data_IF_654444214344
#
_entry.id   IF_654444214344
#
_cell.length_a   1.000
_cell.length_b   1.000
_cell.length_c   1.000
_cell.angle_alpha   90.00
_cell.angle_beta   90.00
_cell.angle_gamma   90.00
#
_symmetry.space_group_name_H-M   'P 1'
#
loop_
_entity.id
_entity.type
_entity.pdbx_description
1 polymer ?
#
# COMPACT_ATOMS: atom_id res chain seq x y z
N UNK A 1 -25.29 -6.03 -19.96
CA UNK A 1 -26.63 -4.27 -20.23
C UNK A 1 -26.12 -3.44 -19.27
N UNK A 2 -25.24 -3.43 -18.23
CA UNK A 2 -24.87 -2.13 -17.16
C UNK A 2 -24.00 -1.25 -17.49
N UNK A 3 -23.34 -1.47 -18.97
CA UNK A 3 -22.30 -0.94 -19.36
C UNK A 3 -22.64 0.65 -19.89
N UNK A 4 -23.94 1.00 -20.09
CA UNK A 4 -24.69 2.20 -21.15
C UNK A 4 -25.15 3.34 -20.06
N UNK A 5 -25.48 2.68 -18.87
CA UNK A 5 -25.41 3.92 -17.97
C UNK A 5 -24.48 4.44 -17.47
N UNK A 6 -22.83 5.03 -17.93
CA UNK A 6 -21.93 5.05 -17.15
C UNK A 6 -21.77 6.72 -17.89
N UNK A 7 -22.14 7.85 -17.20
CA UNK A 7 -21.85 9.09 -17.67
C UNK A 7 -20.40 9.80 -16.96
N UNK A 8 -19.51 9.56 -17.92
CA UNK A 8 -18.08 9.54 -18.04
C UNK A 8 -17.74 10.82 -17.59
N UNK A 9 -18.57 11.85 -18.14
CA UNK A 9 -18.20 13.45 -17.64
C UNK A 9 -18.48 13.67 -16.40
N UNK A 10 -19.28 12.60 -15.54
CA UNK A 10 -20.21 13.44 -13.98
C UNK A 10 -18.85 13.63 -13.41
N UNK A 11 -17.66 13.05 -13.20
CA UNK A 11 -16.32 13.50 -12.19
C UNK A 11 -15.80 14.70 -12.38
N UNK A 12 -16.16 15.21 -13.57
CA UNK A 12 -15.33 16.19 -14.38
C UNK A 12 -16.79 17.37 -14.39
N UNK A 13 -17.78 17.45 -14.26
CA UNK A 13 -19.23 18.04 -13.71
C UNK A 13 -19.39 18.39 -12.43
N UNK A 14 -18.66 17.25 -11.65
CA UNK A 14 -18.81 17.12 -9.79
C UNK A 14 -17.83 18.53 -9.66
N UNK A 15 -16.59 18.14 -10.64
CA UNK A 15 -15.55 19.07 -9.84
C UNK A 15 -15.92 20.47 -10.30
N UNK A 16 -16.13 21.30 -11.54
CA UNK A 16 -16.95 22.17 -11.93
C UNK A 16 -17.88 22.71 -10.77
N UNK A 17 -18.80 21.94 -10.23
CA UNK A 17 -19.37 22.70 -9.47
C UNK A 17 -19.37 22.52 -8.28
N UNK A 18 -18.04 22.34 -7.22
CA UNK A 18 -17.25 22.33 -6.36
C UNK A 18 -16.87 23.33 -6.01
N UNK A 19 -17.34 23.84 -4.80
CA UNK A 19 -16.20 24.87 -4.07
C UNK A 19 -15.26 24.79 -4.02
N UNK A 20 -14.92 23.46 -3.19
CA UNK A 20 -13.63 23.09 -3.39
C UNK A 20 -13.37 20.99 -3.44
N UNK A 21 -11.99 21.11 -3.96
CA UNK A 21 -12.10 19.74 -3.95
C UNK A 21 -11.00 18.81 -3.23
N UNK A 22 -11.11 17.73 -2.09
CA UNK A 22 -10.31 17.30 -2.15
C UNK A 22 -9.85 15.76 -2.64
N UNK A 23 -8.34 15.51 -2.97
CA UNK A 23 -8.54 14.45 -3.48
C UNK A 23 -6.90 13.45 -2.95
N UNK A 24 -6.69 12.38 -2.99
CA UNK A 24 -5.81 11.68 -2.71
C UNK A 24 -4.48 11.51 -2.87
N UNK A 25 -3.88 11.94 -4.27
CA UNK A 25 -2.76 11.79 -4.29
C UNK A 25 -2.59 12.45 -5.57
N UNK A 26 -1.32 12.81 -6.49
CA UNK A 26 -0.90 14.38 -7.38
C UNK A 26 -1.40 13.70 -9.18
N UNK A 27 -1.76 12.59 -9.26
CA UNK A 27 -2.90 12.22 -10.26
C UNK A 27 -3.99 12.43 -10.18
N UNK A 28 -4.67 12.13 -9.16
CA UNK A 28 -5.76 13.29 -8.95
C UNK A 28 -6.41 14.11 -9.19
N UNK A 29 -5.19 15.27 -8.80
CA UNK A 29 -5.26 16.50 -8.45
C UNK A 29 -4.97 17.13 -9.70
N UNK A 30 -4.11 16.57 -10.59
CA UNK A 30 -3.81 17.18 -12.21
C UNK A 30 -5.26 17.21 -12.47
N UNK A 31 -6.21 15.78 -12.57
CA UNK A 31 -7.20 15.88 -13.12
C UNK A 31 -8.29 16.50 -12.98
N UNK A 32 -8.47 16.62 -11.55
CA UNK A 32 -9.11 17.74 -10.90
C UNK A 32 -9.27 19.52 -11.36
N UNK A 33 -7.94 19.69 -10.60
CA UNK A 33 -7.29 21.14 -11.34
C UNK A 33 -7.59 21.53 -12.56
N UNK A 34 -7.99 20.70 -13.29
CA UNK A 34 -8.60 21.10 -14.62
C UNK A 34 -10.57 21.51 -14.47
N UNK A 35 -10.56 21.40 -13.43
CA UNK A 35 -12.46 21.80 -13.94
C UNK A 35 -12.34 22.62 -11.88
N UNK A 36 -11.86 22.72 -11.19
CA UNK A 36 -11.93 23.36 -9.95
C UNK A 36 -11.04 24.23 -10.22
N UNK A 37 -10.47 25.49 -9.47
CA UNK A 37 -9.62 26.35 -8.68
C UNK A 37 -8.85 25.71 -7.55
N UNK A 38 -9.71 25.45 -6.74
CA UNK A 38 -9.43 25.28 -5.52
C UNK A 38 -9.02 23.64 -4.76
N UNK A 39 -8.05 22.95 -5.02
CA UNK A 39 -7.55 21.69 -5.24
C UNK A 39 -6.64 21.00 -4.27
N UNK A 40 -7.05 20.58 -2.85
CA UNK A 40 -6.24 20.35 -2.17
C UNK A 40 -5.60 18.31 -2.16
N UNK A 41 -5.12 18.66 -1.82
CA UNK A 41 -4.53 16.94 -1.43
C UNK A 41 -4.46 16.11 -0.37
N UNK A 42 -5.22 15.48 0.57
CA UNK A 42 -5.06 14.92 1.20
C UNK A 42 -5.07 13.23 1.35
N UNK A 43 -3.81 13.11 1.70
CA UNK A 43 -3.61 11.24 1.26
C UNK A 43 -4.29 10.81 2.06
N UNK A 44 -4.17 9.44 1.80
CA UNK A 44 -4.65 8.43 2.78
C UNK A 44 -3.92 8.21 3.89
N UNK A 45 -4.73 8.01 4.93
CA UNK A 45 -3.82 8.36 6.69
C UNK A 45 -4.39 7.04 7.56
N UNK A 46 -3.35 6.74 8.17
CA UNK A 46 -3.70 5.64 9.31
C UNK A 46 -3.97 6.47 10.62
N UNK A 47 -4.71 5.30 11.61
CA UNK A 47 -4.29 5.82 13.42
C UNK A 47 -3.25 4.91 13.64
N UNK A 48 -2.16 6.17 13.60
CA UNK A 48 -0.92 5.43 14.44
C UNK A 48 -0.65 5.42 15.80
N UNK A 49 -2.03 5.99 17.04
CA UNK A 49 -2.11 6.14 18.20
C UNK A 49 -2.89 5.11 18.72
N UNK A 50 -4.21 4.91 17.89
CA UNK A 50 -5.09 4.16 19.00
C UNK A 50 -5.07 2.74 17.47
N UNK A 51 -5.10 2.58 16.42
CA UNK A 51 -5.37 1.11 15.97
C UNK A 51 -3.78 0.47 15.41
N UNK A 52 -2.86 1.53 13.88
CA UNK A 52 -1.23 1.04 14.27
C UNK A 52 -1.00 1.63 14.99
N UNK A 53 -0.49 1.12 15.85
CA UNK A 53 0.33 1.66 17.13
C UNK A 53 1.31 0.98 17.80
N UNK A 54 1.33 -0.35 17.27
CA UNK A 54 1.86 -1.56 17.40
C UNK A 54 3.79 -1.45 16.49
N UNK A 55 4.70 -1.90 16.84
CA UNK A 55 5.70 -2.23 15.59
C UNK A 55 5.92 -4.02 15.33
N UNK A 56 6.60 -4.32 14.06
CA UNK A 56 6.71 -5.91 13.74
C UNK A 56 8.30 -5.53 14.29
N UNK A 57 7.71 -7.04 15.24
CA UNK A 57 9.15 -7.95 15.33
C UNK A 57 10.09 -8.48 14.38
N UNK A 58 11.45 -7.50 14.06
CA UNK A 58 11.94 -8.43 12.65
C UNK A 58 12.94 -9.63 12.97
N UNK A 59 13.02 -9.53 14.33
CA UNK A 59 13.92 -10.71 15.14
C UNK A 59 13.34 -12.18 14.88
N UNK A 60 13.37 -12.19 14.14
CA UNK A 60 13.38 -13.89 13.46
C UNK A 60 13.98 -14.34 12.63
N UNK A 61 14.17 -15.64 12.66
CA UNK A 61 15.27 -16.64 12.00
C UNK A 61 13.88 -16.73 10.36
N UNK A 62 12.58 -17.42 10.22
CA UNK A 62 12.00 -17.44 8.88
C UNK A 62 10.82 -16.25 8.91
N UNK A 63 11.83 -15.09 8.02
CA UNK A 63 10.41 -14.03 7.74
C UNK A 63 9.87 -14.44 6.67
N UNK A 64 8.63 -13.73 7.27
CA UNK A 64 7.20 -13.93 6.42
C UNK A 64 6.93 -12.77 5.54
N UNK A 65 6.62 -13.17 4.09
CA UNK A 65 6.45 -12.30 3.10
C UNK A 65 4.67 -12.50 2.68
N UNK A 66 4.25 -11.13 2.53
CA UNK A 66 2.41 -10.62 3.09
C UNK A 66 2.59 -10.13 1.99
N UNK A 67 0.67 -10.41 2.14
CA UNK A 67 -0.25 -10.00 1.00
C UNK A 67 -1.39 -9.67 1.73
N UNK A 68 -2.07 -8.33 1.93
CA UNK A 68 -3.17 -7.66 2.31
C UNK A 68 -3.84 -7.69 0.83
N UNK A 69 -5.27 -7.87 1.25
CA UNK A 69 -6.23 -7.47 -0.33
C UNK A 69 -7.37 -7.66 -0.22
N UNK A 70 -8.27 -7.66 -1.30
CA UNK A 70 -9.69 -8.36 -1.60
C UNK A 70 -9.64 -9.02 -3.42
N UNK A 71 -10.44 -9.75 -3.34
CA UNK A 71 -10.83 -10.57 -4.15
C UNK A 71 -10.42 -9.55 -5.53
N UNK A 72 -11.04 -8.64 -5.52
CA UNK A 72 -11.35 -7.57 -7.04
C UNK A 72 -9.56 -7.09 -7.08
N UNK A 73 -8.53 -7.19 -6.19
CA UNK A 73 -6.95 -6.41 -5.70
C UNK A 73 -6.17 -7.75 -6.17
N UNK A 74 -6.65 -9.10 -6.23
CA UNK A 74 -5.86 -10.02 -6.00
C UNK A 74 -5.51 -10.49 -7.37
N UNK A 75 -5.78 -9.83 -8.62
CA UNK A 75 -4.97 -9.94 -9.85
C UNK A 75 -3.75 -8.81 -9.97
N UNK A 76 -3.37 -8.25 -8.89
CA UNK A 76 -2.00 -7.85 -8.82
C UNK A 76 -0.96 -8.12 -8.28
N UNK A 77 -1.83 -9.29 -7.09
CA UNK A 77 -0.54 -10.31 -6.17
C UNK A 77 -0.22 -11.21 -7.39
N UNK A 78 -1.00 -11.68 -8.55
CA UNK A 78 -0.28 -12.34 -9.14
C UNK A 78 1.03 -11.60 -10.12
N UNK A 79 1.18 -10.29 -10.14
CA UNK A 79 1.98 -10.12 -10.99
C UNK A 79 3.72 -10.36 -9.86
N UNK A 80 3.32 -10.45 -8.56
CA UNK A 80 4.54 -11.17 -8.25
C UNK A 80 4.71 -12.20 -7.87
N UNK A 81 3.85 -13.34 -8.18
CA UNK A 81 3.62 -14.46 -7.80
C UNK A 81 4.92 -15.57 -8.42
N UNK A 82 5.16 -15.13 -9.77
CA UNK A 82 6.15 -15.77 -10.32
C UNK A 82 7.39 -15.61 -9.61
N UNK A 83 7.97 -14.30 -9.64
CA UNK A 83 9.12 -14.24 -8.24
C UNK A 83 9.11 -14.91 -7.59
N UNK A 84 7.60 -15.03 -6.82
CA UNK A 84 8.26 -15.71 -5.40
C UNK A 84 8.14 -17.27 -5.69
N UNK A 85 7.74 -18.17 -6.87
CA UNK A 85 8.04 -19.02 -7.00
C UNK A 85 9.34 -19.53 -7.04
N UNK A 86 9.73 -18.34 -7.99
CA UNK A 86 11.44 -18.94 -8.74
C UNK A 86 12.62 -18.77 -7.25
N UNK A 87 12.04 -17.70 -6.96
CA UNK A 87 12.91 -17.59 -5.15
C UNK A 87 12.56 -19.02 -4.48
N UNK A 88 11.30 -19.47 -4.31
CA UNK A 88 11.42 -20.47 -3.63
C UNK A 88 12.18 -21.67 -4.22
N UNK A 89 13.18 -21.88 -4.92
CA UNK A 89 13.42 -22.85 -5.83
C UNK A 89 14.79 -22.54 -4.77
N UNK A 90 15.54 -21.44 -4.52
CA UNK A 90 16.75 -20.90 -3.75
C UNK A 90 16.71 -20.08 -2.50
N UNK A 91 15.43 -19.94 -1.94
CA UNK A 91 15.40 -19.48 -0.44
C UNK A 91 14.43 -20.34 -0.10
N UNK A 92 14.29 -20.64 1.31
CA UNK A 92 13.19 -21.29 1.84
C UNK A 92 12.23 -20.23 2.70
N UNK A 93 10.87 -19.82 2.58
CA UNK A 93 10.52 -18.55 3.62
C UNK A 93 8.74 -19.15 3.27
N UNK A 94 8.00 -18.40 4.26
CA UNK A 94 6.53 -18.61 4.77
C UNK A 94 5.94 -17.22 3.66
N UNK A 95 4.97 -17.99 2.95
CA UNK A 95 4.23 -16.46 2.34
C UNK A 95 2.78 -16.57 3.11
N UNK A 96 2.04 -15.21 3.37
CA UNK A 96 0.89 -15.28 4.41
C UNK A 96 0.20 -14.21 3.37
N UNK A 97 -1.23 -14.40 3.02
CA UNK A 97 -2.82 -14.07 2.23
C UNK A 97 -3.27 -13.90 3.00
N UNK A 98 -3.52 -12.30 3.39
CA UNK A 98 -5.18 -12.11 4.20
C UNK A 98 -5.62 -11.59 3.25
N UNK A 99 -6.96 -12.09 2.99
CA UNK A 99 -8.04 -11.57 1.93
C UNK A 99 -9.48 -12.06 2.38
N UNK A 100 -10.36 -11.43 1.63
CA UNK A 100 -11.84 -12.23 2.18
C UNK A 100 -12.01 -13.33 1.11
N UNK A 101 -11.18 -13.95 0.03
CA UNK A 101 -11.48 -15.03 -0.79
C UNK A 101 -9.60 -15.45 -0.59
N UNK A 102 -9.76 -17.14 -0.76
CA UNK A 102 -8.35 -17.37 -0.71
C UNK A 102 -7.93 -18.07 -2.27
N UNK A 103 -6.95 -17.28 -2.71
CA UNK A 103 -6.01 -17.73 -4.08
C UNK A 103 -5.86 -18.94 -4.11
N UNK A 104 -5.31 -20.05 -3.35
CA UNK A 104 -4.91 -21.05 -3.75
C UNK A 104 -3.51 -20.97 -4.27
N UNK A 105 -2.95 -20.19 -3.66
CA UNK A 105 -1.70 -19.95 -4.96
C UNK A 105 -0.67 -21.03 -4.72
N UNK A 106 -0.01 -21.78 -5.11
CA UNK A 106 0.72 -23.17 -5.64
C UNK A 106 2.84 -22.56 -4.58
N UNK A 107 2.06 -21.57 -3.82
CA UNK A 107 3.44 -21.31 -3.03
C UNK A 107 3.76 -22.70 -1.90
N UNK A 108 4.97 -22.93 -1.64
CA UNK A 108 5.47 -23.68 -0.62
C UNK A 108 5.13 -22.55 0.86
N UNK A 109 4.97 -23.78 1.90
CA UNK A 109 4.66 -22.99 3.37
C UNK A 109 3.30 -21.78 3.10
N UNK A 110 2.53 -21.94 1.92
CA UNK A 110 1.87 -20.94 1.96
C UNK A 110 0.47 -21.02 2.99
N UNK A 111 -0.02 -19.87 3.47
CA UNK A 111 -0.83 -19.40 4.60
C UNK A 111 -2.19 -18.62 4.33
N UNK A 112 -2.94 -19.09 4.40
CA UNK A 112 -4.56 -17.98 3.91
C UNK A 112 -4.86 -17.73 5.45
N UNK A 113 -5.45 -16.31 5.26
CA UNK A 113 -6.06 -15.54 6.74
C UNK A 113 -7.17 -14.85 6.05
N UNK A 114 -8.46 -15.18 6.44
CA UNK A 114 -10.08 -14.39 6.22
C UNK A 114 -9.75 -13.37 6.79
N UNK A 115 -9.56 -11.98 5.94
CA UNK A 115 -9.23 -10.68 7.00
C UNK A 115 -11.04 -10.69 7.73
N UNK A 116 -10.54 -9.89 8.87
CA UNK A 116 -11.72 -9.52 9.60
C UNK A 116 -10.81 -7.83 10.05
N UNK A 117 -11.58 -7.15 10.58
CA UNK A 117 -11.37 -5.82 11.03
C UNK A 117 -10.98 -5.78 12.43
N UNK A 118 -10.91 -6.39 13.18
CA UNK A 118 -10.63 -6.75 14.36
C UNK A 118 -9.66 -7.61 14.59
N UNK A 119 -9.37 -8.05 13.89
CA UNK A 119 -7.52 -8.68 13.53
C UNK A 119 -6.86 -8.32 12.91
N UNK A 120 -7.20 -7.06 12.17
CA UNK A 120 -6.31 -6.56 10.40
C UNK A 120 -5.01 -6.40 11.19
N UNK A 121 -4.44 -5.62 11.93
CA UNK A 121 -3.26 -5.57 13.18
C UNK A 121 -2.56 -6.52 13.17
N UNK A 122 -3.35 -7.39 13.66
CA UNK A 122 -2.61 -8.45 14.38
C UNK A 122 -2.10 -9.54 13.10
N UNK A 123 -3.13 -9.74 11.95
CA UNK A 123 -3.15 -10.17 10.88
C UNK A 123 -1.66 -9.85 10.18
N UNK A 124 -1.64 -8.13 9.89
CA UNK A 124 -0.37 -7.80 9.32
C UNK A 124 0.42 -8.11 10.25
N UNK A 125 0.77 -8.02 11.06
CA UNK A 125 2.07 -8.27 12.24
C UNK A 125 2.37 -9.58 12.16
N UNK A 126 1.88 -10.86 11.68
CA UNK A 126 2.46 -11.80 10.95
C UNK A 126 3.20 -12.27 9.79
N UNK A 127 3.49 -10.57 9.01
CA UNK A 127 4.04 -10.63 7.96
C UNK A 127 5.56 -10.02 8.42
N UNK A 128 6.82 -9.95 7.66
CA UNK A 128 7.82 -9.25 8.25
C UNK A 128 8.29 -8.27 6.68
N UNK A 129 7.75 -8.83 5.42
CA UNK A 129 7.97 -7.85 4.05
C UNK A 129 6.33 -8.20 3.35
N UNK A 130 6.16 -6.69 3.11
CA UNK A 130 4.56 -6.26 2.38
C UNK A 130 4.86 -6.21 1.20
N UNK A 131 3.94 -6.99 0.64
CA UNK A 131 4.14 -6.99 -0.94
C UNK A 131 2.44 -6.00 -1.10
N UNK A 132 3.19 -4.86 -2.31
CA UNK A 132 2.30 -4.02 -2.99
C UNK A 132 2.20 -4.31 -4.51
N UNK A 133 2.05 -5.11 -5.19
CA UNK A 133 2.47 -4.65 -6.77
C UNK A 133 0.49 -4.22 -7.39
N UNK A 134 1.02 -3.46 -8.43
CA UNK A 134 -0.20 -2.53 -9.02
C UNK A 134 0.50 -2.99 -10.65
N UNK A 135 -0.46 -2.66 -11.55
CA UNK A 135 -0.15 -2.38 -12.74
C UNK A 135 -0.30 -1.59 -13.18
N UNK A 136 0.74 -0.65 -14.42
CA UNK A 136 0.69 0.69 -15.03
C UNK A 136 -0.33 0.71 -15.49
N UNK A 137 -1.02 1.37 -14.98
CA UNK A 137 -2.65 1.91 -15.79
C UNK A 137 -2.64 3.19 -15.21
N UNK A 138 -3.79 3.68 -15.99
CA UNK A 138 -4.20 5.14 -15.31
C UNK A 138 -5.15 5.28 -13.94
N UNK A 139 -5.80 3.78 -14.13
CA UNK A 139 -6.61 3.20 -12.75
C UNK A 139 -5.62 3.37 -11.59
N UNK A 140 -4.50 2.35 -11.39
CA UNK A 140 -3.45 2.45 -10.66
C UNK A 140 -2.90 3.46 -10.32
N UNK A 141 -2.67 3.89 -11.36
CA UNK A 141 -2.42 5.63 -10.67
C UNK A 141 -2.57 6.83 -9.73
N UNK A 142 -4.48 6.41 -9.94
CA UNK A 142 -5.55 6.94 -9.07
C UNK A 142 -5.53 6.15 -8.22
N UNK A 143 -4.77 5.34 -7.63
CA UNK A 143 -4.91 4.66 -6.11
C UNK A 143 -3.82 5.22 -5.15
N UNK A 144 -3.99 4.95 -3.94
CA UNK A 144 -3.35 6.08 -2.61
C UNK A 144 -2.16 5.11 -1.74
N UNK A 145 -2.15 3.89 -2.37
CA UNK A 145 -1.10 3.49 -1.24
C UNK A 145 -1.33 2.53 0.21
N UNK A 146 -2.12 2.58 0.28
CA UNK A 146 -2.65 2.16 1.33
C UNK A 146 -2.25 1.41 1.64
N UNK A 147 -2.13 0.00 1.32
CA UNK A 147 -1.24 -1.15 2.13
C UNK A 147 0.26 -0.45 2.04
N UNK A 148 0.76 -0.52 1.29
CA UNK A 148 1.95 -0.11 1.62
C UNK A 148 1.87 0.96 3.12
N UNK A 149 1.36 2.25 3.36
CA UNK A 149 0.84 3.24 4.09
C UNK A 149 0.75 2.09 5.57
N UNK A 150 0.05 0.63 5.22
CA UNK A 150 -0.27 0.11 6.55
C UNK A 150 0.93 -0.92 7.06
N UNK A 151 1.68 -1.13 6.31
CA UNK A 151 2.62 -2.03 6.09
C UNK A 151 3.90 -1.33 6.44
N UNK A 152 4.20 0.07 6.39
CA UNK A 152 5.18 0.59 7.41
C UNK A 152 4.57 1.48 7.99
N UNK A 153 3.17 1.20 8.37
CA UNK A 153 2.97 1.99 9.70
C UNK A 153 3.19 0.82 10.61
N UNK A 154 3.12 -0.30 10.55
CA UNK A 154 3.60 -1.79 11.59
C UNK A 154 4.84 -1.75 11.73
N UNK A 155 5.90 -1.06 10.88
CA UNK A 155 7.18 -1.51 10.89
C UNK A 155 7.73 -2.36 9.90
N UNK A 156 6.98 -3.00 8.94
CA UNK A 156 6.83 -3.66 7.80
C UNK A 156 7.70 -2.77 6.20
N UNK A 157 8.87 -3.14 6.16
CA UNK A 157 9.26 -2.82 4.77
C UNK A 157 8.44 -3.71 3.80
N UNK A 158 8.07 -2.64 2.72
CA UNK A 158 7.27 -2.65 1.82
C UNK A 158 7.83 -2.86 0.51
N UNK A 159 7.72 -3.76 -0.94
CA UNK A 159 8.15 -4.20 -1.72
C UNK A 159 6.79 -3.81 -3.17
N UNK A 160 7.23 -2.90 -4.09
CA UNK A 160 5.92 -2.09 -4.29
C UNK A 160 5.91 -1.74 -6.35
N UNK A 161 5.04 -2.25 -6.34
CA UNK A 161 5.64 -1.50 -8.23
C UNK A 161 5.73 -0.05 -7.92
N UNK A 162 6.46 0.43 -9.33
CA UNK A 162 6.85 1.95 -9.57
C UNK A 162 5.22 2.90 -10.34
N UNK A 163 4.24 2.67 -9.69
CA UNK A 163 3.03 3.57 -10.14
C UNK A 163 2.40 4.55 -9.12
N UNK A 164 1.97 5.43 -9.23
CA UNK A 164 1.84 6.43 -8.79
C UNK A 164 2.00 6.18 -7.35
N UNK A 165 1.07 6.81 -6.10
CA UNK A 165 1.25 6.56 -4.77
C UNK A 165 2.23 5.79 -4.34
N UNK A 166 2.72 4.62 -4.84
CA UNK A 166 3.76 3.53 -4.41
C UNK A 166 4.70 4.37 -4.36
N UNK A 167 5.65 5.19 -5.01
CA UNK A 167 6.50 5.91 -5.04
C UNK A 167 6.55 6.98 -4.14
N UNK A 168 5.66 7.69 -4.15
CA UNK A 168 5.02 8.74 -2.99
C UNK A 168 5.91 8.17 -1.11
N UNK A 169 5.05 7.09 -1.30
CA UNK A 169 5.05 6.55 -0.14
C UNK A 169 6.39 5.51 0.35
N UNK A 170 6.70 4.84 -0.27
CA UNK A 170 8.36 4.26 -0.61
C UNK A 170 9.09 4.53 -0.92
N UNK A 171 10.31 5.30 -0.16
CA UNK A 171 11.42 5.44 -0.64
C UNK A 171 12.60 4.26 -0.91
N UNK A 172 12.50 4.03 -2.42
CA UNK A 172 13.41 2.90 -2.64
C UNK A 172 14.92 2.29 -1.98
N UNK A 173 14.65 2.14 -1.74
CA UNK A 173 16.39 1.13 -0.27
C UNK A 173 16.64 1.95 1.21
N UNK A 174 15.54 3.15 1.45
CA UNK A 174 15.21 3.29 2.86
C UNK A 174 14.43 2.65 3.50
N UNK A 175 13.25 2.81 3.26
CA UNK A 175 11.77 2.20 3.52
C UNK A 175 11.65 0.86 3.34
N UNK A 176 11.73 0.07 1.87
CA UNK A 176 10.93 -0.42 1.36
C UNK A 176 11.80 -0.83 -0.19
N UNK A 177 11.51 -1.51 -0.95
CA UNK A 177 12.16 -1.01 -2.37
C UNK A 177 10.73 -1.14 -3.69
N UNK A 178 11.50 -0.69 -4.43
CA UNK A 178 10.55 -0.50 -5.62
C UNK A 178 10.72 -0.91 -7.12
N UNK A 179 10.39 -2.28 -7.85
CA UNK A 179 10.07 -3.31 -8.23
C UNK A 179 9.66 -3.01 -9.07
N UNK A 180 9.72 -3.75 -10.59
CA UNK A 180 9.00 -3.14 -11.98
C UNK A 180 9.13 -5.14 -12.25
N UNK A 181 10.41 -5.33 -12.27
CA UNK A 181 10.71 -6.53 -13.18
C UNK A 181 10.62 -7.77 -12.23
N UNK A 182 10.40 -9.15 -12.66
CA UNK A 182 9.87 -10.06 -11.86
C UNK A 182 11.65 -10.39 -11.21
N UNK A 183 12.61 -9.75 -11.95
CA UNK A 183 14.27 -10.50 -11.34
C UNK A 183 14.08 -9.36 -10.18
N UNK A 184 14.08 -8.27 -10.16
CA UNK A 184 13.79 -6.62 -9.20
C UNK A 184 12.57 -7.39 -8.21
N UNK A 185 11.51 -7.77 -8.49
CA UNK A 185 10.52 -8.59 -7.01
C UNK A 185 11.69 -9.14 -6.49
N UNK A 186 12.57 -10.40 -6.89
CA UNK A 186 12.85 -11.34 -6.12
C UNK A 186 14.31 -10.98 -6.20
N UNK A 187 14.79 -10.10 -6.22
CA UNK A 187 15.98 -9.26 -6.02
C UNK A 187 15.68 -8.19 -4.58
N UNK A 188 14.62 -7.61 -4.39
CA UNK A 188 14.29 -6.93 -3.05
C UNK A 188 13.93 -8.05 -2.25
N UNK A 189 12.95 -8.73 -2.78
CA UNK A 189 12.45 -9.93 -1.80
C UNK A 189 13.03 -10.50 -0.90
N UNK A 190 14.64 -11.54 -1.95
CA UNK A 190 15.81 -12.12 -1.43
C UNK A 190 16.74 -10.94 -0.41
N UNK A 191 16.57 -10.17 -0.61
CA UNK A 191 17.73 -9.00 0.03
C UNK A 191 17.24 -8.87 1.56
N UNK A 192 15.77 -8.80 1.68
CA UNK A 192 14.82 -8.27 2.90
C UNK A 192 14.92 -9.80 3.48
N UNK A 193 14.78 -10.94 3.06
CA UNK A 193 14.65 -12.03 3.47
C UNK A 193 16.11 -12.20 4.27
N UNK A 194 17.19 -12.38 3.79
CA UNK A 194 18.37 -12.40 4.16
C UNK A 194 19.09 -11.67 5.26
N UNK A 195 18.79 -10.12 5.09
CA UNK A 195 18.96 -9.26 6.05
C UNK A 195 17.80 -8.79 6.85
N UNK A 196 18.14 -9.24 8.83
CA UNK A 196 17.19 -8.80 9.50
C UNK A 196 17.25 -6.99 10.21
N UNK A 197 18.66 -7.07 9.45
CA UNK A 197 19.18 -5.88 10.21
C UNK A 197 18.70 -4.49 9.36
N UNK A 198 18.51 -5.04 8.00
CA UNK A 198 18.07 -4.32 6.82
C UNK A 198 16.57 -4.00 7.58
N UNK A 199 15.56 -5.32 7.59
CA UNK A 199 14.18 -4.78 7.68
C UNK A 199 14.13 -3.82 8.97
N UNK A 200 14.83 -4.47 10.12
CA UNK A 200 14.84 -3.45 11.58
C UNK A 200 14.77 -1.88 10.58
N UNK A 201 16.26 -1.62 9.64
CA UNK A 201 16.18 0.21 9.89
C UNK A 201 14.97 0.42 8.54
N UNK A 202 14.45 -0.29 8.10
CA UNK A 202 13.51 -0.09 6.83
C UNK A 202 12.46 0.53 7.70
N UNK A 203 12.13 -0.73 8.20
CA UNK A 203 10.53 -0.64 9.34
C UNK A 203 10.77 0.60 9.69
N UNK A 204 11.58 0.70 10.57
CA UNK A 204 11.83 2.11 11.71
C UNK A 204 11.90 3.65 10.68
N UNK A 205 12.65 3.29 9.88
CA UNK A 205 12.39 4.36 8.42
C UNK A 205 10.94 4.19 7.97
N UNK A 206 10.43 3.36 7.67
CA UNK A 206 9.05 3.65 7.40
C UNK A 206 7.71 3.98 8.10
N UNK A 207 8.00 3.41 9.46
CA UNK A 207 7.28 3.73 10.96
C UNK A 207 7.56 5.35 10.88
N UNK A 208 8.33 5.96 10.76
CA UNK A 208 8.81 7.35 10.87
C UNK A 208 8.07 8.01 10.29
N UNK A 209 8.26 8.10 8.63
CA UNK A 209 7.55 8.51 7.42
C UNK A 209 5.87 8.38 7.48
N UNK A 210 5.94 7.70 8.11
CA UNK A 210 4.22 7.78 8.06
C UNK A 210 3.57 8.18 9.45
N UNK A 211 4.12 8.28 10.77
CA UNK A 211 3.97 9.72 11.54
C UNK A 211 4.04 10.91 11.42
N UNK A 212 5.29 11.00 10.40
CA UNK A 212 5.24 12.37 9.86
C UNK A 212 4.39 12.79 8.58
N UNK A 213 3.94 12.00 7.92
CA UNK A 213 2.98 12.44 6.50
C UNK A 213 1.93 11.33 5.98
N UNK A 214 1.84 10.32 6.57
CA UNK A 214 0.26 9.71 6.69
C UNK A 214 -0.49 9.04 8.13
N UNK A 215 0.13 9.82 8.92
CA UNK A 215 -0.56 9.65 10.06
C UNK A 215 -2.11 10.64 10.69
N UNK A 216 -3.48 10.10 11.02
CA UNK A 216 -4.33 10.95 11.61
C UNK A 216 -3.72 12.32 11.98
N UNK A 217 -2.82 12.47 13.04
CA UNK A 217 -2.33 13.58 13.37
C UNK A 217 -1.68 14.76 12.20
N UNK A 218 -0.90 13.47 11.41
CA UNK A 218 0.15 14.45 10.04
C UNK A 218 -1.19 15.82 9.22
N UNK A 219 -2.18 14.81 9.13
CA UNK A 219 -2.97 15.41 7.98
C UNK A 219 -4.30 16.13 8.92
N UNK A 220 -4.43 16.12 10.36
CA UNK A 220 -5.66 16.84 11.18
C UNK A 220 -6.16 18.17 10.83
N UNK A 221 -4.73 19.23 10.75
CA UNK A 221 -4.79 20.69 10.23
C UNK A 221 -5.75 20.99 8.80
N UNK A 222 -4.42 20.39 8.35
CA UNK A 222 -5.07 20.20 6.67
C UNK A 222 -6.46 19.89 6.17
N UNK A 223 -6.88 18.40 6.57
CA UNK A 223 -7.90 18.40 7.04
C UNK A 223 -9.28 18.99 7.17
N UNK A 224 -9.06 19.87 8.28
CA UNK A 224 -9.78 20.89 8.74
C UNK A 224 -9.70 22.22 7.98
N UNK A 225 -9.08 22.56 7.34
CA UNK A 225 -8.75 23.46 6.60
C UNK A 225 -9.69 23.40 5.29
N UNK A 226 -9.97 22.29 5.25
CA UNK A 226 -11.40 22.13 3.92
C UNK A 226 -12.50 22.91 4.70
N UNK A 227 -12.94 23.03 5.60
CA UNK A 227 -13.93 23.64 6.46
C UNK A 227 -14.10 25.00 6.69
N UNK A 228 -12.80 25.40 6.94
CA UNK A 228 -12.62 26.94 7.70
C UNK A 228 -12.78 28.47 6.49
N UNK A 229 -13.19 28.10 5.78
CA UNK A 229 -13.90 28.99 4.46
C UNK A 229 -15.38 28.58 4.58
N UNK A 230 -16.35 28.51 4.83
CA UNK A 230 -17.75 28.30 4.69
C UNK A 230 -18.30 29.59 5.83
N UNK A 231 -18.23 30.47 5.24
CA UNK A 231 -18.53 31.23 5.52
C UNK A 231 -19.28 32.36 4.33
#
# INVERSE_FOLDING_TARGET
MAKFIKWPSKVATICKLSYKVSVGNSFLAEFAKKYCKDVHIVPTVVDTEAVHNKMQNQDIENPVVGWTGTITTLQYLQLAVPALLKLQEKVDFSVVVIANFDPQLALKKYRFIKWKKETEVADLLSMHIGLMPLASTDIEKGKCGFKAIQYLSLGIPAVVSPVGANVEVVDNGKNGFVADTEDEWMSAIEKLIKDAELRKKMGAAGRKKIVEKYSVQSSYKQFLSLFDSIV
#
